data_IF_370047965136
#
_entry.id   IF_370047965136
#
_cell.length_a   1.000
_cell.length_b   1.000
_cell.length_c   1.000
_cell.angle_alpha   90.00
_cell.angle_beta   90.00
_cell.angle_gamma   90.00
#
_symmetry.space_group_name_H-M   'P 1'
#
loop_
_entity.id
_entity.type
_entity.pdbx_description
1 polymer ?
#
# COMPACT_ATOMS: atom_id res chain seq x y z
N UNK A 1 -18.71 8.69 6.54
CA UNK A 1 -19.15 8.44 7.54
C UNK A 1 -17.83 7.75 8.67
N UNK A 2 -17.27 8.46 9.68
CA UNK A 2 -16.28 8.02 9.92
C UNK A 2 -17.27 6.56 11.30
N UNK A 3 -15.53 6.53 11.86
CA UNK A 3 -16.11 5.20 12.94
C UNK A 3 -17.15 5.47 13.95
N UNK A 4 -16.70 6.49 14.78
CA UNK A 4 -17.58 7.37 15.56
C UNK A 4 -19.06 7.46 15.25
N UNK A 5 -19.41 8.17 14.31
CA UNK A 5 -20.51 8.46 13.70
C UNK A 5 -21.52 6.96 13.31
N UNK A 6 -20.46 5.70 13.00
CA UNK A 6 -20.93 4.36 12.84
C UNK A 6 -21.70 3.86 14.45
N UNK A 7 -20.43 3.92 15.39
CA UNK A 7 -20.38 3.42 16.40
C UNK A 7 -21.71 3.93 16.96
N UNK A 8 -21.60 5.52 17.13
CA UNK A 8 -22.83 6.32 17.72
C UNK A 8 -24.48 5.86 17.35
N UNK A 9 -24.57 5.56 15.91
CA UNK A 9 -25.62 5.33 15.44
C UNK A 9 -25.74 3.96 15.66
N UNK A 10 -25.16 2.74 15.78
CA UNK A 10 -25.58 1.92 16.32
C UNK A 10 -25.54 1.87 17.87
N UNK A 11 -25.12 2.25 18.57
CA UNK A 11 -25.97 2.26 19.46
C UNK A 11 -26.98 3.24 19.81
N UNK A 12 -27.29 3.96 19.28
CA UNK A 12 -28.62 4.41 19.30
C UNK A 12 -29.41 3.44 18.89
N UNK A 13 -29.25 2.87 17.57
CA UNK A 13 -30.15 1.83 17.46
C UNK A 13 -30.45 0.40 18.04
N UNK A 14 -29.41 0.60 18.64
CA UNK A 14 -29.49 -0.57 19.96
C UNK A 14 -30.19 -0.43 20.99
N UNK A 15 -30.23 1.07 21.60
CA UNK A 15 -30.64 1.65 22.81
C UNK A 15 -32.39 1.85 22.44
N UNK A 16 -32.83 1.82 20.98
CA UNK A 16 -34.38 1.70 20.30
C UNK A 16 -34.71 0.37 20.40
N UNK A 17 -33.63 -0.57 20.01
CA UNK A 17 -34.24 -1.59 20.51
C UNK A 17 -34.36 -2.41 21.36
N UNK A 18 -33.63 -1.74 22.45
CA UNK A 18 -34.35 -1.93 24.27
C UNK A 18 -35.70 -1.70 24.21
N UNK A 19 -36.40 -0.55 23.56
CA UNK A 19 -37.93 -0.45 23.75
C UNK A 19 -38.90 -1.30 23.15
N UNK A 20 -38.40 -2.10 22.51
CA UNK A 20 -39.63 -2.93 21.88
C UNK A 20 -39.71 -3.95 22.55
N UNK A 21 -41.05 -5.05 22.77
CA UNK A 21 -41.13 -5.88 23.23
C UNK A 21 -40.23 -6.80 23.09
N UNK A 22 -40.17 -7.61 24.35
CA UNK A 22 -38.92 -9.34 24.39
C UNK A 22 -39.45 -9.98 23.13
N UNK A 23 -40.70 -10.11 22.48
CA UNK A 23 -40.41 -10.95 21.61
C UNK A 23 -39.60 -10.88 20.14
N UNK A 24 -39.47 -9.17 20.30
CA UNK A 24 -38.86 -8.80 19.18
C UNK A 24 -37.37 -8.50 18.98
N UNK A 25 -36.95 -8.15 20.54
CA UNK A 25 -35.84 -8.00 20.97
C UNK A 25 -34.73 -8.46 20.06
N UNK A 26 -34.67 -9.73 20.59
CA UNK A 26 -33.46 -10.91 20.31
C UNK A 26 -32.78 -11.00 19.09
N UNK A 27 -33.87 -10.94 17.77
CA UNK A 27 -33.90 -11.23 16.91
C UNK A 27 -32.82 -9.97 15.93
N UNK A 28 -33.42 -8.52 16.94
CA UNK A 28 -33.06 -7.23 16.56
C UNK A 28 -31.54 -7.30 16.91
N UNK A 29 -30.90 -7.22 18.36
CA UNK A 29 -29.94 -7.47 18.64
C UNK A 29 -29.16 -8.69 17.79
N UNK A 30 -29.39 -9.50 17.90
CA UNK A 30 -28.33 -10.27 16.84
C UNK A 30 -27.95 -9.89 15.93
N UNK A 31 -28.88 -9.34 15.06
CA UNK A 31 -28.76 -8.50 13.25
C UNK A 31 -27.75 -8.03 14.03
N UNK A 32 -28.06 -6.81 14.83
CA UNK A 32 -27.34 -5.13 15.30
C UNK A 32 -25.94 -5.86 15.63
N UNK A 33 -25.55 -7.17 16.66
CA UNK A 33 -24.26 -7.30 17.12
C UNK A 33 -23.55 -8.23 15.49
N UNK A 34 -24.45 -9.03 14.39
CA UNK A 34 -23.97 -9.62 13.39
C UNK A 34 -22.84 -7.93 12.48
N UNK A 35 -24.06 -7.50 12.44
CA UNK A 35 -23.77 -5.95 11.63
C UNK A 35 -22.39 -5.12 11.79
N UNK A 36 -22.19 -5.22 13.64
CA UNK A 36 -20.97 -4.88 13.86
C UNK A 36 -19.96 -5.56 13.77
N UNK A 37 -19.85 -6.73 13.82
CA UNK A 37 -19.02 -7.92 13.31
C UNK A 37 -18.16 -7.91 12.09
N UNK A 38 -19.20 -7.66 11.30
CA UNK A 38 -19.10 -7.86 9.80
C UNK A 38 -18.17 -6.31 9.48
N UNK A 39 -18.94 -5.31 10.21
CA UNK A 39 -18.38 -3.87 9.56
C UNK A 39 -16.61 -3.41 10.38
N UNK A 40 -16.65 -4.32 11.36
CA UNK A 40 -15.25 -4.87 12.44
C UNK A 40 -14.41 -5.81 11.56
N UNK A 41 -14.63 -6.66 10.81
CA UNK A 41 -13.59 -7.61 9.58
C UNK A 41 -13.63 -7.02 8.42
N UNK A 42 -14.71 -6.19 8.14
CA UNK A 42 -14.13 -5.42 6.70
C UNK A 42 -13.05 -3.98 6.81
N UNK A 43 -13.14 -3.37 8.42
CA UNK A 43 -12.37 -2.32 8.50
C UNK A 43 -11.01 -3.27 8.72
N UNK A 44 -10.93 -4.10 9.56
CA UNK A 44 -9.75 -5.12 9.53
C UNK A 44 -8.56 -5.26 8.26
N UNK A 45 -9.75 -5.92 7.34
CA UNK A 45 -9.33 -6.32 5.93
C UNK A 45 -9.01 -5.07 5.06
N UNK A 46 -9.79 -4.03 5.21
CA UNK A 46 -9.52 -2.74 4.48
C UNK A 46 -8.00 -1.93 5.46
N UNK A 47 -7.86 -2.21 6.58
CA UNK A 47 -6.46 -1.78 7.22
C UNK A 47 -4.98 -2.61 6.31
N UNK A 48 -5.48 -4.25 6.51
CA UNK A 48 -4.16 -4.94 6.22
C UNK A 48 -4.24 -4.08 4.65
N UNK A 49 -5.09 -4.48 3.84
CA UNK A 49 -5.23 -3.87 2.49
C UNK A 49 -3.81 -2.57 2.13
N UNK A 50 -4.58 -1.81 3.23
CA UNK A 50 -3.65 -0.29 3.11
C UNK A 50 -2.72 -0.75 3.60
N UNK A 51 -2.12 -1.16 4.60
CA UNK A 51 -0.84 -1.43 4.78
C UNK A 51 0.18 -2.51 3.54
N UNK A 52 -0.66 -2.98 3.27
CA UNK A 52 0.19 -3.91 2.09
C UNK A 52 0.11 -3.20 0.78
N UNK A 53 -0.22 -2.12 0.40
CA UNK A 53 -0.28 -1.19 -0.63
C UNK A 53 0.84 0.04 0.10
N UNK A 54 1.18 0.24 1.02
CA UNK A 54 1.80 1.17 1.61
C UNK A 54 3.13 0.62 1.37
N UNK A 55 3.13 -0.75 1.90
CA UNK A 55 4.54 -1.98 1.30
C UNK A 55 4.96 -1.82 -0.07
N UNK A 56 3.80 -2.06 -0.71
CA UNK A 56 4.04 -2.24 -2.31
C UNK A 56 4.79 -0.87 -3.01
N UNK A 57 4.05 0.13 -2.64
CA UNK A 57 4.19 1.49 -3.16
C UNK A 57 5.97 1.82 -2.72
N UNK A 58 6.26 2.00 -1.49
CA UNK A 58 7.77 1.62 -1.08
C UNK A 58 8.65 0.71 -1.34
N UNK A 59 8.48 -0.53 -2.00
CA UNK A 59 9.11 -1.52 -3.27
C UNK A 59 9.10 -0.91 -4.30
N UNK A 60 7.98 -0.54 -5.12
CA UNK A 60 8.45 -0.07 -6.07
C UNK A 60 9.51 1.48 -6.16
N UNK A 61 9.65 2.26 -5.30
CA UNK A 61 10.17 3.37 -5.33
C UNK A 61 11.72 3.02 -5.00
N UNK A 62 11.89 1.57 -4.17
CA UNK A 62 13.18 0.97 -4.18
C UNK A 62 13.45 0.26 -5.47
N UNK A 63 12.68 -0.26 -5.91
CA UNK A 63 13.20 -0.92 -7.48
C UNK A 63 13.36 -0.02 -8.64
N UNK A 64 12.50 1.54 -8.63
CA UNK A 64 12.69 1.97 -9.46
C UNK A 64 14.04 2.97 -9.29
N UNK A 65 14.83 3.12 -7.58
CA UNK A 65 15.95 3.55 -7.31
C UNK A 65 16.85 2.85 -8.00
N UNK A 66 16.85 1.95 -7.64
CA UNK A 66 18.09 0.29 -8.26
C UNK A 66 18.28 0.77 -9.77
N UNK A 67 17.08 0.76 -10.17
CA UNK A 67 17.47 0.55 -11.48
C UNK A 67 17.63 1.65 -12.52
N UNK A 68 17.19 2.89 -11.61
CA UNK A 68 17.74 4.69 -12.09
C UNK A 68 19.69 4.51 -11.80
N UNK A 69 20.12 3.74 -10.31
CA UNK A 69 21.29 3.60 -10.43
C UNK A 69 21.81 2.75 -11.08
N UNK A 70 21.90 1.79 -11.07
CA UNK A 70 22.06 0.22 -12.24
C UNK A 70 22.46 1.31 -13.76
N UNK A 71 21.15 2.01 -14.11
CA UNK A 71 21.26 2.54 -15.69
C UNK A 71 22.36 4.37 -15.67
N UNK A 72 22.12 4.42 -14.76
CA UNK A 72 23.84 5.49 -14.39
C UNK A 72 24.69 4.98 -14.46
N UNK A 73 25.14 3.72 -13.47
CA UNK A 73 26.54 3.16 -13.71
C UNK A 73 26.50 2.49 -14.75
N UNK A 74 26.07 2.16 -15.82
CA UNK A 74 26.18 1.23 -16.71
C UNK A 74 26.34 2.58 -18.00
N UNK A 75 25.89 3.51 -17.80
CA UNK A 75 26.20 4.76 -18.56
C UNK A 75 27.87 5.43 -18.24
N UNK A 76 28.33 4.78 -17.16
CA UNK A 76 29.54 5.49 -16.68
C UNK A 76 30.39 4.95 -17.20
N UNK A 77 30.16 3.38 -16.96
CA UNK A 77 31.01 2.15 -17.58
C UNK A 77 31.03 2.43 -19.47
N UNK A 78 30.12 2.50 -20.02
CA UNK A 78 30.57 2.47 -21.23
C UNK A 78 31.48 3.90 -21.80
N UNK A 79 30.78 5.00 -21.31
CA UNK A 79 32.32 5.79 -21.38
C UNK A 79 33.56 5.98 -21.53
N UNK A 80 33.61 5.15 -19.78
CA UNK A 80 34.85 4.50 -19.61
C UNK A 80 35.74 3.94 -21.00
N UNK A 81 34.70 3.00 -21.06
CA UNK A 81 35.58 1.82 -22.23
C UNK A 81 35.56 2.86 -23.60
N UNK A 82 34.50 3.67 -24.13
CA UNK A 82 34.51 4.63 -25.48
C UNK A 82 35.99 5.08 -25.32
N UNK A 83 36.11 6.18 -24.25
CA UNK A 83 37.61 7.04 -23.94
C UNK A 83 38.72 6.10 -23.85
N UNK A 84 38.64 4.88 -23.60
CA UNK A 84 40.05 3.83 -23.02
C UNK A 84 40.50 3.49 -24.71
N UNK A 85 39.09 3.08 -25.59
CA UNK A 85 39.20 2.94 -27.05
C UNK A 85 40.23 4.07 -27.47
N UNK A 86 39.38 5.06 -27.69
CA UNK A 86 39.82 6.61 -28.38
C UNK A 86 41.20 7.00 -28.26
N UNK A 87 42.09 6.55 -26.67
CA UNK A 87 43.26 6.69 -26.16
C UNK A 87 44.29 5.64 -27.00
N UNK A 88 43.94 4.21 -26.57
CA UNK A 88 44.20 3.11 -27.69
C UNK A 88 44.72 3.70 -29.34
N UNK A 89 43.67 3.78 -30.31
CA UNK A 89 43.97 4.32 -31.48
C UNK A 89 44.62 5.70 -31.76
N UNK A 90 44.31 6.25 -31.05
CA UNK A 90 45.27 8.28 -31.30
C UNK A 90 46.92 7.28 -30.59
N UNK A 91 46.98 6.18 -29.71
CA UNK A 91 48.76 5.58 -29.47
C UNK A 91 48.95 4.85 -31.01
N UNK A 92 47.96 4.47 -31.36
CA UNK A 92 49.06 3.47 -32.96
C UNK A 92 48.79 4.44 -34.03
N UNK A 93 47.91 5.81 -33.91
CA UNK A 93 48.06 6.41 -35.58
C UNK A 93 49.79 7.65 -35.33
N UNK A 94 50.02 7.67 -34.22
CA UNK A 94 51.14 8.65 -33.72
C UNK A 94 52.63 7.78 -33.60
N UNK A 95 52.15 6.48 -34.00
CA UNK A 95 53.20 5.27 -33.48
C UNK A 95 53.76 4.90 -35.56
N UNK A 96 52.50 5.24 -36.24
CA UNK A 96 52.87 4.58 -37.90
C UNK A 96 53.75 5.31 -38.48
#
# INVERSE_FOLDING_TARGET
>A
MNEQDFQARLADLIGKIGDLPESEQARLKDLAEETKDRHSRMKKTIGELTESLDYLRLSVKYLVFDLEATRRENGYLRKMLDTDTEAERDHDEDNA
#
